data_IF_967578684112
#
_entry.id   IF_967578684112
#
_cell.length_a   1.000
_cell.length_b   1.000
_cell.length_c   1.000
_cell.angle_alpha   90.00
_cell.angle_beta   90.00
_cell.angle_gamma   90.00
#
_symmetry.space_group_name_H-M   'P 1'
#
loop_
_entity.id
_entity.type
_entity.pdbx_description
1 polymer ?
#
# COMPACT_ATOMS: atom_id res chain seq x y z
N UNK A 1 -11.70 19.69 -10.30
CA UNK A 1 -11.00 18.30 -10.47
C UNK A 1 -9.70 18.87 -11.27
N UNK A 2 -8.60 18.31 -10.00
CA UNK A 2 -7.31 19.22 -10.37
C UNK A 2 -6.56 17.89 -11.52
N UNK A 3 -5.87 18.53 -12.49
CA UNK A 3 -5.48 17.29 -13.50
C UNK A 3 -4.44 17.52 -12.98
N UNK A 4 -3.87 15.90 -12.13
CA UNK A 4 -2.26 15.51 -12.09
C UNK A 4 -1.55 15.52 -13.59
N UNK A 5 -0.44 16.67 -13.77
CA UNK A 5 0.31 16.52 -15.02
C UNK A 5 1.18 15.03 -14.81
N UNK A 6 0.76 14.35 -16.11
CA UNK A 6 1.90 13.15 -16.23
C UNK A 6 2.65 13.22 -16.94
N UNK A 7 4.02 13.29 -15.89
CA UNK A 7 5.61 13.26 -16.16
C UNK A 7 5.84 11.94 -16.46
N UNK A 8 6.69 11.62 -17.67
CA UNK A 8 7.23 11.16 -18.21
C UNK A 8 7.29 9.19 -17.75
N UNK A 9 7.17 8.13 -18.58
CA UNK A 9 7.68 6.77 -17.91
C UNK A 9 9.15 6.97 -17.64
N UNK A 10 9.54 6.87 -16.36
CA UNK A 10 10.79 6.62 -16.05
C UNK A 10 11.12 7.50 -14.66
N UNK A 11 10.81 8.36 -14.32
CA UNK A 11 11.58 9.33 -13.45
C UNK A 11 10.03 10.03 -12.35
N UNK A 12 8.97 8.97 -12.35
CA UNK A 12 7.99 9.35 -11.30
C UNK A 12 8.43 9.08 -9.92
N UNK A 13 8.86 10.32 -8.74
CA UNK A 13 9.44 10.06 -7.41
C UNK A 13 7.86 10.30 -6.90
N UNK A 14 7.47 9.85 -5.40
CA UNK A 14 6.76 9.85 -4.85
C UNK A 14 7.02 10.91 -3.94
N UNK A 15 6.29 12.85 -3.43
CA UNK A 15 6.62 13.33 -2.60
C UNK A 15 5.91 12.87 -1.31
N UNK A 16 6.65 12.88 -0.01
CA UNK A 16 6.27 12.52 1.25
C UNK A 16 6.47 14.06 1.97
N UNK A 17 5.62 14.45 2.39
CA UNK A 17 5.74 15.47 3.25
C UNK A 17 5.89 15.29 4.46
N UNK A 18 6.66 15.66 5.34
CA UNK A 18 7.01 15.41 6.69
C UNK A 18 7.23 16.99 7.29
N UNK A 19 6.71 16.71 8.55
CA UNK A 19 6.89 17.68 9.61
C UNK A 19 8.15 18.54 9.43
N UNK A 20 8.19 19.82 10.11
CA UNK A 20 9.53 20.50 9.73
C UNK A 20 10.40 19.95 11.31
N UNK A 21 9.66 19.68 12.48
CA UNK A 21 10.00 19.25 13.76
C UNK A 21 11.21 17.90 13.64
N UNK A 22 10.62 16.69 12.03
CA UNK A 22 11.06 15.68 12.21
C UNK A 22 12.77 15.99 11.50
N UNK A 23 12.86 17.15 10.20
CA UNK A 23 14.31 17.54 10.09
C UNK A 23 14.88 17.98 11.47
N UNK A 24 14.49 18.58 12.04
CA UNK A 24 15.34 19.36 13.16
C UNK A 24 15.54 18.35 14.36
N UNK A 25 14.92 17.94 14.58
CA UNK A 25 14.93 16.11 15.36
C UNK A 25 16.42 15.61 15.14
N UNK A 26 15.77 14.90 13.74
CA UNK A 26 17.39 14.34 12.97
C UNK A 26 18.05 14.92 12.86
N UNK A 27 18.69 16.24 12.82
CA UNK A 27 19.84 17.11 12.70
C UNK A 27 20.12 17.02 14.30
N UNK A 28 19.33 17.51 15.56
CA UNK A 28 19.60 17.12 17.02
C UNK A 28 20.38 15.59 17.19
N UNK A 29 19.37 14.65 16.98
CA UNK A 29 20.12 13.65 17.43
C UNK A 29 21.26 12.47 16.98
N UNK A 30 21.49 12.93 15.45
CA UNK A 30 22.74 12.50 14.45
C UNK A 30 23.48 13.30 14.43
N UNK A 31 23.76 14.72 14.72
CA UNK A 31 24.45 15.66 14.29
C UNK A 31 24.65 15.86 12.64
N UNK A 32 24.00 15.46 11.90
CA UNK A 32 24.05 15.33 10.80
C UNK A 32 22.41 15.91 9.93
N UNK A 33 22.52 16.46 9.12
CA UNK A 33 20.83 16.87 8.16
C UNK A 33 20.65 15.61 7.45
N UNK A 34 19.45 15.38 7.44
CA UNK A 34 18.34 14.31 6.62
C UNK A 34 19.29 14.13 5.67
N UNK A 35 19.38 15.40 4.70
CA UNK A 35 19.72 15.56 3.15
C UNK A 35 21.34 14.67 3.02
N UNK A 36 22.22 14.76 3.90
CA UNK A 36 23.81 14.02 4.31
C UNK A 36 23.53 12.59 5.13
N UNK A 37 23.06 12.66 5.58
CA UNK A 37 22.67 10.78 5.75
C UNK A 37 22.20 10.11 4.50
N UNK A 38 21.22 10.35 3.91
CA UNK A 38 20.50 10.05 2.91
C UNK A 38 21.72 10.00 1.16
N UNK A 39 22.75 11.23 1.37
CA UNK A 39 24.09 10.82 0.68
C UNK A 39 24.58 9.95 0.88
N UNK A 40 24.92 9.47 2.05
CA UNK A 40 25.83 8.71 2.48
C UNK A 40 25.24 7.39 2.67
N UNK A 41 23.98 7.29 2.16
CA UNK A 41 23.75 5.98 2.04
C UNK A 41 23.21 5.18 0.93
N UNK A 42 22.87 3.52 1.03
CA UNK A 42 22.66 3.20 -0.16
C UNK A 42 21.25 3.75 -0.75
N UNK A 43 20.76 4.89 -0.32
CA UNK A 43 19.36 4.77 -0.74
C UNK A 43 19.81 6.25 -1.86
N UNK A 44 20.70 6.73 -1.88
CA UNK A 44 20.90 8.32 -2.52
C UNK A 44 20.69 8.56 -4.00
N UNK A 45 20.74 7.75 -4.75
CA UNK A 45 19.49 7.76 -5.98
C UNK A 45 18.58 7.99 -6.63
N UNK A 46 18.27 7.08 -5.16
CA UNK A 46 16.79 7.06 -5.39
C UNK A 46 15.29 7.60 -4.15
N UNK A 47 16.27 8.48 -3.25
CA UNK A 47 15.76 9.22 -2.80
C UNK A 47 16.37 10.42 -2.16
N UNK A 48 15.63 12.43 -1.87
CA UNK A 48 16.32 12.73 -2.09
C UNK A 48 15.39 13.84 -1.16
N UNK A 49 15.79 15.13 -0.91
CA UNK A 49 14.89 15.86 0.18
C UNK A 49 15.20 17.25 -0.23
N UNK A 50 13.93 17.65 -0.16
CA UNK A 50 13.48 19.20 -1.03
C UNK A 50 12.82 19.87 -0.18
N UNK A 51 13.57 20.57 0.91
CA UNK A 51 12.44 21.73 2.01
C UNK A 51 12.01 20.59 2.76
N UNK A 52 11.03 20.41 3.30
CA UNK A 52 10.26 19.51 4.63
C UNK A 52 9.88 18.41 3.41
N UNK A 53 9.87 18.00 2.04
CA UNK A 53 10.19 16.93 1.40
C UNK A 53 10.67 16.10 1.08
N UNK A 54 10.31 15.00 1.39
CA UNK A 54 10.93 13.76 0.38
C UNK A 54 10.51 13.51 -0.31
N UNK A 55 11.50 13.23 -1.63
CA UNK A 55 11.05 12.49 -2.92
C UNK A 55 12.03 11.32 -3.04
N UNK A 56 11.14 10.72 -3.41
CA UNK A 56 11.46 8.88 -2.96
C UNK A 56 11.01 8.58 -4.18
N UNK A 57 11.72 7.71 -4.99
CA UNK A 57 11.94 6.53 -6.52
C UNK A 57 10.25 5.71 -6.15
N UNK A 58 9.62 5.44 -7.00
CA UNK A 58 8.79 4.37 -7.18
C UNK A 58 9.08 3.20 -6.94
N UNK A 59 10.11 2.72 -7.19
CA UNK A 59 10.72 0.87 -6.66
C UNK A 59 10.76 1.38 -5.25
N UNK A 60 12.13 2.22 -4.89
CA UNK A 60 12.29 2.01 -3.38
C UNK A 60 11.04 2.16 -2.65
N UNK A 61 9.62 3.12 -3.01
CA UNK A 61 8.36 2.89 -2.40
C UNK A 61 7.83 1.73 -2.06
N UNK A 62 7.85 1.36 -3.63
CA UNK A 62 7.22 -0.30 -3.32
C UNK A 62 8.02 -1.20 -2.36
N UNK A 63 9.46 -1.35 -2.46
CA UNK A 63 9.73 -2.48 -1.92
C UNK A 63 9.49 -2.26 0.42
N UNK A 64 9.04 -1.15 0.45
CA UNK A 64 8.49 -0.98 1.43
C UNK A 64 7.03 -1.95 1.89
N UNK A 65 6.62 -2.04 1.15
CA UNK A 65 5.41 -2.81 0.86
C UNK A 65 5.57 -4.51 0.66
N UNK A 66 6.72 -4.42 -0.16
CA UNK A 66 6.97 -6.09 -0.79
C UNK A 66 7.12 -7.19 0.42
N UNK A 67 7.31 -7.30 1.81
CA UNK A 67 7.79 -8.03 2.74
C UNK A 67 6.08 -8.36 3.58
N UNK A 68 5.08 -6.99 3.80
CA UNK A 68 3.93 -7.17 4.27
C UNK A 68 3.16 -8.27 3.10
N UNK A 69 3.41 -7.99 1.80
CA UNK A 69 2.08 -8.51 0.47
C UNK A 69 2.87 -9.61 0.67
N UNK A 70 4.35 -10.34 0.95
CA UNK A 70 4.64 -11.20 0.78
C UNK A 70 4.06 -12.37 1.39
N UNK A 71 4.14 -11.77 3.66
CA UNK A 71 3.16 -12.40 4.42
C UNK A 71 2.38 -12.99 3.69
N UNK A 72 1.04 -11.51 3.27
CA UNK A 72 -0.73 -12.04 2.95
C UNK A 72 0.07 -12.78 1.95
N UNK A 73 0.67 -13.38 1.13
CA UNK A 73 0.48 -14.19 0.04
C UNK A 73 0.77 -15.46 0.46
N UNK A 74 1.46 -15.32 1.87
CA UNK A 74 1.83 -16.64 2.44
C UNK A 74 0.90 -17.34 2.98
N UNK A 75 0.18 -16.60 4.01
CA UNK A 75 -1.23 -16.43 4.61
C UNK A 75 -2.74 -17.19 3.88
N UNK A 76 -2.12 -16.48 2.56
CA UNK A 76 -3.65 -17.17 1.72
C UNK A 76 -3.28 -18.29 0.54
N UNK A 77 -1.92 -18.66 0.74
CA UNK A 77 -1.89 -19.42 0.14
C UNK A 77 -1.91 -21.30 1.23
N UNK A 78 -1.25 -20.97 2.41
CA UNK A 78 -1.61 -21.68 3.25
C UNK A 78 -2.95 -21.60 3.65
N UNK A 79 -4.00 -21.02 3.92
CA UNK A 79 -5.27 -21.02 4.09
C UNK A 79 -6.33 -21.81 2.89
N UNK A 80 -5.48 -21.46 1.65
CA UNK A 80 -6.15 -21.98 0.21
C UNK A 80 -5.98 -23.56 -0.06
N UNK A 81 -4.65 -23.99 0.69
CA UNK A 81 -4.37 -25.38 0.45
C UNK A 81 -5.13 -26.36 1.34
N UNK A 82 -5.77 -25.73 2.72
CA UNK A 82 -6.57 -26.27 3.73
C UNK A 82 -8.38 -26.42 3.53
N UNK A 83 -8.63 -25.23 2.68
CA UNK A 83 -9.90 -25.07 2.70
C UNK A 83 -10.72 -25.35 1.40
N UNK A 84 -10.66 -25.63 0.31
CA UNK A 84 -10.33 -25.78 -1.27
C UNK A 84 -11.35 -24.47 -1.68
N UNK A 85 -10.58 -22.95 -0.95
CA UNK A 85 -11.55 -21.94 -1.53
C UNK A 85 -11.30 -21.50 -2.89
N UNK A 86 -11.90 -21.69 -3.22
CA UNK A 86 -11.45 -21.16 -5.04
C UNK A 86 -11.54 -19.17 -5.62
N UNK A 87 -12.37 -18.25 -4.41
CA UNK A 87 -12.00 -16.99 -4.50
C UNK A 87 -12.20 -16.03 -3.49
N UNK A 88 -11.17 -15.20 -3.75
CA UNK A 88 -10.78 -14.12 -2.53
C UNK A 88 -11.16 -12.68 -3.00
N UNK A 89 -12.31 -12.53 -1.79
CA UNK A 89 -12.60 -10.77 -2.06
C UNK A 89 -11.30 -10.28 -1.27
N UNK A 90 -11.24 -9.20 -2.11
CA UNK A 90 -9.74 -8.34 -1.33
C UNK A 90 -10.88 -6.86 -1.37
N UNK A 91 -10.53 -6.40 0.16
CA UNK A 91 -11.57 -5.24 0.68
C UNK A 91 -10.39 -4.52 1.68
N UNK A 92 -10.56 -2.79 0.98
CA UNK A 92 -9.58 -1.55 1.71
C UNK A 92 -8.76 -1.44 0.42
N UNK A 93 -8.55 0.13 0.79
CA UNK A 93 -8.07 0.66 -0.24
C UNK A 93 -6.74 0.13 -0.73
N UNK A 94 -6.00 -0.31 0.13
CA UNK A 94 -4.27 -0.63 -0.47
C UNK A 94 -4.82 -2.08 -1.47
N UNK A 95 -6.12 -2.89 -0.89
CA UNK A 95 -6.39 -3.75 -2.14
C UNK A 95 -6.94 -3.43 -3.48
N UNK A 96 -7.21 -2.22 -3.13
CA UNK A 96 -7.33 -1.60 -5.19
C UNK A 96 -6.23 -1.34 -5.84
N UNK A 97 -5.09 -1.02 -5.40
CA UNK A 97 -4.14 -1.15 -5.71
C UNK A 97 -3.92 -2.17 -6.95
N UNK A 98 -3.46 -1.82 -8.41
CA UNK A 98 -2.82 -3.09 -9.37
C UNK A 98 -1.59 -3.71 -8.65
N UNK A 99 -0.43 -2.74 -8.15
CA UNK A 99 0.70 -3.05 -7.69
C UNK A 99 -0.02 -4.55 -6.77
N UNK A 100 -0.80 -4.42 -5.36
CA UNK A 100 -1.18 -5.58 -4.81
C UNK A 100 -1.98 -6.78 -5.16
N UNK A 101 -3.10 -6.14 -6.33
CA UNK A 101 -3.67 -7.46 -7.38
C UNK A 101 -2.95 -7.79 -8.30
N UNK A 102 -2.09 -7.84 -8.67
CA UNK A 102 -1.11 -8.17 -9.86
C UNK A 102 -0.31 -9.05 -9.31
N UNK A 103 0.40 -8.59 -8.11
CA UNK A 103 0.90 -9.70 -6.73
C UNK A 103 0.31 -10.86 -6.51
N UNK A 104 -0.35 -10.75 -6.38
CA UNK A 104 -1.58 -11.96 -5.48
C UNK A 104 -2.12 -12.96 -6.75
N UNK A 105 -2.62 -12.16 -8.22
CA UNK A 105 -2.94 -12.60 -9.24
C UNK A 105 -1.45 -13.40 -10.03
N UNK A 106 -0.40 -13.11 -9.81
CA UNK A 106 0.81 -14.22 -9.87
C UNK A 106 0.93 -14.75 -8.92
N UNK A 107 1.02 -14.83 -7.37
CA UNK A 107 1.35 -15.70 -6.70
C UNK A 107 0.00 -17.03 -6.36
N UNK A 108 -1.03 -16.78 -6.85
CA UNK A 108 -2.07 -17.12 -6.76
C UNK A 108 -3.40 -17.39 -8.26
N UNK A 109 -2.46 -18.29 -9.01
CA UNK A 109 -3.15 -18.09 -10.33
C UNK A 109 -4.65 -19.12 -10.70
N UNK A 110 -4.63 -19.65 -9.56
CA UNK A 110 -5.96 -20.55 -9.49
C UNK A 110 -7.03 -19.88 -8.81
N UNK A 111 -6.94 -18.84 -8.05
CA UNK A 111 -7.79 -18.28 -7.28
C UNK A 111 -8.32 -17.23 -8.09
N UNK A 112 -9.70 -17.05 -7.91
CA UNK A 112 -10.42 -15.69 -8.49
C UNK A 112 -10.69 -14.26 -7.43
N UNK A 113 -9.39 -13.37 -7.99
CA UNK A 113 -9.56 -12.16 -6.90
C UNK A 113 -10.22 -11.44 -7.26
N UNK A 114 -10.73 -11.11 -6.45
CA UNK A 114 -11.92 -9.98 -6.45
C UNK A 114 -11.69 -8.56 -6.05
N UNK A 115 -11.46 -7.54 -6.33
CA UNK A 115 -11.47 -6.54 -5.18
C UNK A 115 -12.71 -5.68 -5.13
N UNK A 116 -13.39 -6.01 -4.11
CA UNK A 116 -14.72 -4.47 -3.75
C UNK A 116 -14.13 -3.22 -3.42
N UNK A 117 -14.78 -2.50 -4.31
CA UNK A 117 -14.34 -0.52 -3.53
C UNK A 117 -14.43 -0.60 -1.77
N UNK A 118 -13.70 -1.28 -1.22
CA UNK A 118 -13.40 -0.92 0.33
C UNK A 118 -13.95 -0.91 1.51
N UNK A 119 -14.65 0.24 2.04
CA UNK A 119 -15.31 1.02 3.12
C UNK A 119 -16.71 0.69 2.62
N UNK A 120 -17.23 1.00 1.41
CA UNK A 120 -17.91 0.72 1.05
C UNK A 120 -19.03 -0.60 0.65
N UNK A 121 -18.16 -1.82 0.62
CA UNK A 121 -18.19 -2.78 0.75
C UNK A 121 -18.77 -3.58 2.04
N UNK A 122 -17.88 -3.49 3.15
CA UNK A 122 -17.85 -3.91 4.64
C UNK A 122 -18.80 -2.89 5.03
N UNK A 123 -19.29 -1.41 4.76
CA UNK A 123 -20.51 -0.93 5.38
C UNK A 123 -21.77 -1.53 4.81
N UNK A 124 -22.25 -1.69 3.70
CA UNK A 124 -22.85 -2.09 3.03
C UNK A 124 -23.42 -3.84 3.43
N UNK A 125 -22.75 -4.51 3.32
CA UNK A 125 -22.53 -5.44 4.07
C UNK A 125 -23.29 -5.93 5.35
N UNK A 126 -22.62 -5.11 6.32
CA UNK A 126 -22.80 -4.76 7.59
C UNK A 126 -24.34 -4.41 7.89
N UNK A 127 -24.92 -3.23 6.54
CA UNK A 127 -26.18 -3.03 6.91
C UNK A 127 -27.37 -4.09 6.27
N UNK A 128 -26.92 -4.59 5.28
CA UNK A 128 -27.54 -5.89 4.55
C UNK A 128 -27.89 -6.68 5.77
N UNK A 129 -27.09 -7.30 6.42
CA UNK A 129 -26.56 -8.20 7.33
C UNK A 129 -27.78 -7.17 8.55
N UNK A 130 -27.34 -6.29 9.21
CA UNK A 130 -28.39 -5.85 10.42
C UNK A 130 -30.12 -5.91 9.51
N UNK A 131 -30.06 -5.51 8.45
CA UNK A 131 -31.82 -5.34 7.94
C UNK A 131 -31.95 -6.97 8.41
N UNK A 132 -31.75 -7.50 7.39
CA UNK A 132 -31.78 -8.98 6.44
C UNK A 132 -32.34 -9.92 8.04
N UNK A 133 -31.22 -9.77 9.28
CA UNK A 133 -31.95 -10.03 10.34
C UNK A 133 -32.61 -9.87 10.92
N UNK A 134 -33.54 -8.74 10.86
CA UNK A 134 -34.91 -8.26 11.41
C UNK A 134 -36.54 -8.72 10.10
N UNK A 135 -35.76 -9.30 9.22
CA UNK A 135 -36.80 -10.25 8.22
C UNK A 135 -37.14 -11.48 8.33
N UNK A 136 -36.20 -12.22 9.59
CA UNK A 136 -36.57 -13.65 9.48
C UNK A 136 -37.21 -13.93 11.12
N UNK A 137 -37.17 -13.04 11.62
CA UNK A 137 -38.34 -13.39 12.73
C UNK A 137 -39.87 -12.91 12.37
N UNK A 138 -40.11 -13.87 12.08
CA UNK A 138 -41.72 -14.04 12.10
C UNK A 138 -42.24 -15.22 11.68
#
# INVERSE_FOLDING_TARGET
MRKKKTSLPGKRRLTLELPVMFFTQVQERCGRSLKEQIQNSKYKDGVSVKGNKLLVSKTIFKNIFDEPLKKIIDCLSTVSSKTGISSIFAVGEFSETKYFQDALRQALPQMRIRSARGEKSLLKGAVLFGHSVCEKID
#
